data_IF_900872863000
#
_entry.id   IF_900872863000
#
_cell.length_a   1.000
_cell.length_b   1.000
_cell.length_c   1.000
_cell.angle_alpha   90.00
_cell.angle_beta   90.00
_cell.angle_gamma   90.00
#
_symmetry.space_group_name_H-M   'P 1'
#
loop_
_entity.id
_entity.type
_entity.pdbx_description
1 polymer ?
#
# COMPACT_ATOMS: atom_id res chain seq x y z
N UNK A 1 -8.13 16.59 -17.93
CA UNK A 1 -7.24 17.32 -16.99
C UNK A 1 -8.13 17.18 -15.48
N UNK A 2 -9.13 17.68 -15.47
CA UNK A 2 -10.29 17.26 -14.18
C UNK A 2 -10.64 16.22 -13.47
N UNK A 3 -10.79 15.39 -14.32
CA UNK A 3 -10.97 13.52 -14.06
C UNK A 3 -9.62 13.24 -13.24
N UNK A 4 -8.90 13.34 -14.01
CA UNK A 4 -7.53 12.82 -13.64
C UNK A 4 -7.29 13.56 -11.66
N UNK A 5 -7.32 15.15 -11.97
CA UNK A 5 -6.79 15.59 -10.81
C UNK A 5 -8.08 15.01 -9.37
N UNK A 6 -9.25 14.57 -9.90
CA UNK A 6 -10.35 14.19 -8.47
C UNK A 6 -9.59 13.03 -8.35
N UNK A 7 -9.42 12.31 -9.43
CA UNK A 7 -9.01 10.73 -8.82
C UNK A 7 -8.04 10.67 -8.26
N UNK A 8 -6.74 11.09 -8.22
CA UNK A 8 -6.22 11.92 -7.29
C UNK A 8 -5.97 12.06 -6.00
N UNK A 9 -6.45 12.98 -6.54
CA UNK A 9 -7.49 13.26 -4.60
C UNK A 9 -8.61 12.62 -4.32
N UNK A 10 -9.06 11.94 -4.43
CA UNK A 10 -10.00 10.64 -3.97
C UNK A 10 -9.15 9.73 -3.70
N UNK A 11 -7.88 9.32 -4.28
CA UNK A 11 -7.33 8.55 -3.77
C UNK A 11 -6.51 8.77 -2.74
N UNK A 12 -5.94 9.83 -2.49
CA UNK A 12 -5.57 10.70 -1.49
C UNK A 12 -6.32 10.67 -0.36
N UNK A 13 -7.53 11.11 -0.07
CA UNK A 13 -8.52 11.33 1.18
C UNK A 13 -9.27 9.57 1.43
N UNK A 14 -8.79 8.76 0.24
CA UNK A 14 -9.07 7.20 0.73
C UNK A 14 -8.15 7.10 1.31
N UNK A 15 -6.37 6.96 1.13
CA UNK A 15 -5.25 6.53 2.24
C UNK A 15 -5.65 7.07 3.57
N UNK A 16 -5.52 8.69 3.22
CA UNK A 16 -5.68 9.11 4.69
C UNK A 16 -6.55 8.97 5.74
N UNK A 17 -7.70 8.73 5.25
CA UNK A 17 -9.20 8.05 6.01
C UNK A 17 -8.94 6.41 6.42
N UNK A 18 -8.06 5.94 5.30
CA UNK A 18 -7.18 4.13 5.60
C UNK A 18 -6.17 4.62 6.69
N UNK A 19 -5.42 4.92 6.82
CA UNK A 19 -4.55 5.37 8.03
C UNK A 19 -5.07 5.91 9.04
N UNK A 20 -5.25 6.64 8.88
CA UNK A 20 -6.33 7.59 10.19
C UNK A 20 -6.87 6.13 11.38
N UNK A 21 -7.84 5.46 10.35
CA UNK A 21 -8.35 3.84 10.72
C UNK A 21 -7.67 2.69 11.46
N UNK A 22 -6.35 2.51 10.32
CA UNK A 22 -5.83 1.83 10.57
C UNK A 22 -4.56 2.24 11.99
N UNK A 23 -4.20 3.57 12.17
CA UNK A 23 -3.23 3.49 13.50
C UNK A 23 -4.23 3.64 14.51
N UNK A 24 -5.55 4.19 14.34
CA UNK A 24 -5.82 4.49 15.57
C UNK A 24 -6.71 3.17 16.36
N UNK A 25 -6.95 2.30 15.53
CA UNK A 25 -7.68 0.99 16.26
C UNK A 25 -6.14 0.42 16.44
N UNK A 26 -4.76 0.42 15.69
CA UNK A 26 -3.77 -0.30 15.77
C UNK A 26 -3.21 -0.04 17.61
N UNK A 27 -3.44 1.30 17.76
CA UNK A 27 -3.28 1.51 19.42
C UNK A 27 -4.29 1.27 20.17
N UNK A 28 -5.26 1.36 20.08
CA UNK A 28 -6.05 0.72 20.81
C UNK A 28 -6.13 -0.58 21.05
N UNK A 29 -5.88 -1.28 20.44
CA UNK A 29 -5.72 -2.92 20.60
C UNK A 29 -4.16 -3.16 21.12
N UNK A 30 -2.89 -2.18 20.99
CA UNK A 30 -2.21 -2.25 21.44
C UNK A 30 -2.32 -2.19 22.74
N UNK A 31 -2.89 -1.07 23.36
CA UNK A 31 -3.13 -0.93 25.13
C UNK A 31 -4.28 -2.01 25.06
N UNK A 32 -5.07 -2.36 24.21
CA UNK A 32 -6.32 -3.63 25.02
C UNK A 32 -4.96 -5.04 25.21
N UNK A 33 -4.31 -4.93 24.85
CA UNK A 33 -3.52 -5.94 24.68
C UNK A 33 -2.22 -6.01 25.71
N UNK A 34 -2.40 -5.27 26.68
CA UNK A 34 -1.50 -4.88 28.05
C UNK A 34 -1.71 -5.88 29.35
N UNK A 35 -0.62 -6.69 29.30
CA UNK A 35 -0.51 -7.87 30.37
C UNK A 35 -1.08 -9.50 29.56
N UNK A 36 -1.14 -9.07 28.49
CA UNK A 36 -0.85 -10.93 27.29
C UNK A 36 0.40 -11.13 27.73
N UNK A 37 0.76 -12.17 27.26
CA UNK A 37 1.85 -12.50 26.72
C UNK A 37 2.39 -11.77 25.10
N UNK A 38 3.64 -12.17 25.10
CA UNK A 38 4.33 -11.43 24.28
C UNK A 38 3.56 -12.17 22.93
N UNK A 39 4.03 -13.66 22.66
CA UNK A 39 3.39 -14.39 21.75
C UNK A 39 1.41 -13.84 21.29
N UNK A 40 1.06 -13.84 22.21
CA UNK A 40 -0.59 -13.26 22.06
C UNK A 40 -0.71 -12.37 21.19
N UNK A 41 -0.07 -11.10 21.58
CA UNK A 41 -0.12 -9.66 21.50
C UNK A 41 0.24 -9.77 20.09
N UNK A 42 1.42 -10.16 19.58
CA UNK A 42 1.89 -10.36 18.54
C UNK A 42 1.25 -11.80 17.15
N UNK A 43 0.36 -12.56 17.45
CA UNK A 43 0.03 -13.03 16.92
C UNK A 43 -1.84 -11.85 16.43
N UNK A 44 -2.37 -11.38 17.54
CA UNK A 44 -3.59 -10.49 17.38
C UNK A 44 -3.24 -9.56 16.61
N UNK A 45 -1.87 -8.72 16.53
CA UNK A 45 -1.29 -7.18 15.75
C UNK A 45 -1.19 -8.07 14.54
N UNK A 46 -0.53 -9.23 13.70
CA UNK A 46 -0.53 -9.84 12.44
C UNK A 46 -1.56 -9.76 12.52
N UNK A 47 -2.52 -10.56 12.95
CA UNK A 47 -3.86 -10.94 11.95
C UNK A 47 -4.78 -9.85 12.24
N UNK A 48 -4.65 -8.42 12.66
CA UNK A 48 -5.14 -7.30 12.31
C UNK A 48 -4.06 -6.42 11.15
N UNK A 49 -3.10 -6.82 11.03
CA UNK A 49 -2.36 -5.81 10.16
C UNK A 49 -3.02 -6.61 8.71
N UNK A 50 -2.72 -8.07 8.70
CA UNK A 50 -2.77 -8.80 7.66
C UNK A 50 -4.61 -8.23 7.31
N UNK A 51 -5.17 -7.98 7.83
CA UNK A 51 -6.59 -8.13 7.16
C UNK A 51 -6.96 -6.83 6.86
N UNK A 52 -5.74 -5.28 7.01
CA UNK A 52 -5.78 -4.11 6.52
C UNK A 52 -4.97 -4.32 5.13
N UNK A 53 -3.52 -5.07 4.88
CA UNK A 53 -2.45 -5.11 3.80
C UNK A 53 -3.33 -5.12 2.10
N UNK A 54 -4.33 -5.67 2.28
CA UNK A 54 -4.79 -5.85 1.05
C UNK A 54 -5.57 -4.22 0.34
N UNK A 55 -6.40 -4.08 1.24
CA UNK A 55 -6.68 -2.32 1.58
C UNK A 55 -5.62 -1.35 1.05
N UNK A 56 -5.06 -1.18 1.68
CA UNK A 56 -3.30 -0.40 1.68
C UNK A 56 -2.48 -0.70 0.69
N UNK A 57 -2.60 -2.11 -0.04
CA UNK A 57 -1.48 -2.77 -1.44
C UNK A 57 -2.22 -2.52 -2.31
N UNK A 58 -3.30 -3.12 -2.43
CA UNK A 58 -3.79 -3.49 -3.58
C UNK A 58 -4.34 -2.50 -4.41
N UNK A 59 -4.78 -1.16 -3.86
CA UNK A 59 -5.57 -0.23 -4.67
C UNK A 59 -4.26 0.81 -5.59
N UNK A 60 -3.07 0.52 -4.46
CA UNK A 60 -1.89 1.48 -5.07
C UNK A 60 -1.39 0.19 -6.14
N UNK A 61 -0.79 -0.94 -5.98
CA UNK A 61 -0.61 -2.09 -6.94
C UNK A 61 -1.51 -1.95 -8.25
N UNK A 62 -3.15 -1.76 -8.02
CA UNK A 62 -3.74 -1.23 -9.71
C UNK A 62 -3.44 -0.08 -9.97
N UNK A 63 -3.98 0.66 -9.63
CA UNK A 63 -2.95 2.34 -9.77
C UNK A 63 -1.63 1.92 -10.92
N UNK A 64 -0.72 1.27 -10.20
CA UNK A 64 0.93 1.14 -10.81
C UNK A 64 0.75 0.30 -11.83
N UNK A 65 -0.16 -0.93 -11.73
CA UNK A 65 -0.46 -1.43 -13.22
C UNK A 65 -1.21 -0.97 -14.45
N UNK A 66 -2.17 0.08 -13.60
CA UNK A 66 -3.54 1.07 -14.52
C UNK A 66 -2.42 1.66 -15.76
N UNK A 67 -1.36 2.91 -14.69
CA UNK A 67 -0.68 3.82 -15.24
C UNK A 67 0.27 3.38 -16.25
N UNK A 68 0.89 2.23 -15.81
CA UNK A 68 1.97 1.65 -16.76
C UNK A 68 0.71 0.96 -18.04
N UNK A 69 0.03 0.29 -17.82
CA UNK A 69 -0.89 0.29 -19.05
C UNK A 69 -1.44 0.96 -19.74
N UNK A 70 -1.72 2.10 -19.71
CA UNK A 70 -2.20 3.48 -20.32
C UNK A 70 -0.70 4.09 -20.92
N UNK A 71 0.36 4.19 -20.29
CA UNK A 71 1.50 4.49 -21.08
C UNK A 71 2.14 3.88 -22.26
N UNK A 72 2.06 2.14 -21.94
CA UNK A 72 2.41 1.31 -22.60
C UNK A 72 1.14 1.64 -23.83
N UNK A 73 0.18 1.50 -23.86
CA UNK A 73 -0.98 1.88 -24.63
C UNK A 73 -0.72 2.91 -25.79
N UNK A 74 -0.12 4.02 -24.83
CA UNK A 74 0.07 5.29 -25.96
C UNK A 74 1.16 5.73 -26.54
N UNK A 75 2.41 4.62 -25.74
CA UNK A 75 4.06 4.47 -26.13
C UNK A 75 4.05 4.82 -28.07
N UNK A 76 4.41 5.13 -28.59
CA UNK A 76 4.50 5.45 -29.78
C UNK A 76 5.93 4.40 -30.97
N UNK A 77 6.52 4.25 -30.07
CA UNK A 77 8.02 3.93 -30.73
C UNK A 77 8.62 2.78 -29.59
N UNK A 78 9.14 1.94 -30.10
CA UNK A 78 9.78 0.78 -29.55
C UNK A 78 10.76 1.71 -28.98
N UNK A 79 11.60 2.31 -28.67
CA UNK A 79 12.50 2.98 -27.21
C UNK A 79 11.85 3.16 -26.14
N UNK A 80 10.48 3.72 -26.47
CA UNK A 80 9.98 4.19 -25.45
C UNK A 80 9.26 3.03 -24.67
N UNK A 81 8.77 1.90 -25.25
CA UNK A 81 8.17 1.11 -24.89
C UNK A 81 9.24 -0.03 -23.55
N UNK A 82 10.54 -0.15 -24.27
CA UNK A 82 11.79 -0.49 -23.64
C UNK A 82 12.30 0.13 -22.33
N UNK A 83 12.28 1.36 -22.40
CA UNK A 83 12.25 2.19 -21.48
C UNK A 83 11.19 2.62 -20.23
N UNK A 84 9.96 2.15 -20.94
CA UNK A 84 8.83 2.26 -19.81
C UNK A 84 9.02 0.16 -19.10
N UNK A 85 9.29 0.04 -19.96
CA UNK A 85 9.57 -1.74 -19.27
C UNK A 85 10.43 -1.70 -18.07
N UNK A 86 11.80 -1.09 -18.56
CA UNK A 86 12.96 -1.22 -17.73
C UNK A 86 12.40 -0.06 -16.28
N UNK A 87 11.56 0.65 -16.48
CA UNK A 87 11.19 1.71 -15.41
C UNK A 87 10.57 0.61 -14.24
N UNK A 88 9.48 -0.03 -14.82
CA UNK A 88 8.63 -0.78 -13.81
C UNK A 88 9.76 -1.25 -12.66
N UNK A 89 11.17 -1.88 -13.26
CA UNK A 89 11.81 -2.70 -12.36
C UNK A 89 12.00 -1.88 -10.67
N UNK A 90 12.26 -0.52 -11.21
CA UNK A 90 12.64 0.51 -9.49
C UNK A 90 11.06 0.89 -8.96
N UNK A 91 10.17 1.15 -10.21
CA UNK A 91 8.52 1.37 -9.41
C UNK A 91 8.50 -0.10 -8.22
N UNK A 92 8.12 -1.19 -8.52
CA UNK A 92 8.16 -2.56 -8.52
C UNK A 92 9.07 -3.02 -7.08
N UNK A 93 9.97 -2.31 -7.05
CA UNK A 93 11.12 -2.10 -5.72
C UNK A 93 10.42 -1.44 -4.50
N UNK A 94 10.22 0.10 -4.97
CA UNK A 94 9.48 0.98 -3.91
C UNK A 94 8.29 0.19 -3.62
N UNK A 95 7.24 -0.22 -4.81
CA UNK A 95 5.93 -0.88 -4.39
C UNK A 95 6.48 -2.09 -3.18
N UNK A 96 7.51 -3.00 -3.14
CA UNK A 96 7.95 -4.15 -2.36
C UNK A 96 8.18 -3.53 -0.74
N UNK A 97 9.04 -2.39 -0.96
CA UNK A 97 9.72 -2.01 0.34
C UNK A 97 8.14 -1.25 0.88
N UNK A 98 7.42 -0.35 0.41
CA UNK A 98 5.98 -0.21 1.05
C UNK A 98 5.26 -1.45 1.58
N UNK A 99 5.44 -2.49 0.75
CA UNK A 99 4.48 -3.78 1.23
C UNK A 99 5.11 -4.52 2.59
N UNK A 100 6.73 -4.36 2.26
CA UNK A 100 7.06 -4.90 4.20
C UNK A 100 7.11 -3.59 5.25
N UNK A 101 7.13 -2.50 4.65
CA UNK A 101 6.58 -1.82 5.84
C UNK A 101 5.41 -1.79 6.66
N UNK A 102 4.55 -2.03 5.76
CA UNK A 102 3.15 -2.30 5.84
C UNK A 102 2.97 -3.70 7.06
N UNK A 103 3.36 -4.32 6.15
CA UNK A 103 3.77 -6.21 6.71
C UNK A 103 4.50 -6.24 8.17
N UNK A 104 5.23 -5.31 8.51
CA UNK A 104 6.46 -5.15 9.73
C UNK A 104 5.50 -4.89 10.39
N UNK A 105 4.28 -3.56 10.49
CA UNK A 105 3.58 -3.26 11.32
C UNK A 105 3.04 -4.01 12.22
N UNK A 106 2.43 -5.41 12.02
CA UNK A 106 2.23 -6.66 12.84
C UNK A 106 3.06 -7.03 13.73
N UNK A 107 4.56 -6.81 13.70
CA UNK A 107 5.80 -7.43 14.31
C UNK A 107 6.03 -6.38 14.72
N UNK A 108 6.07 -5.98 16.27
CA UNK A 108 6.46 -4.96 16.93
C UNK A 108 7.10 -5.45 18.84
N UNK A 109 8.91 -5.50 18.83
CA UNK A 109 9.45 -6.27 19.51
C UNK A 109 9.07 -5.63 20.89
#
# INVERSE_FOLDING_TARGET
>A
MRLFICSVLGIFFYYCILFYVFFSEKEKRWAESQGQPIDVRWDQNTAFVDGYIPFLTMPLLIMILWGYGLWLHKSKTTRERIALLISIFPVGIVYFIFFIFISMQGYQP
#
